data_IF_899379489286
#
_entry.id   IF_899379489286
#
_cell.length_a   1.000
_cell.length_b   1.000
_cell.length_c   1.000
_cell.angle_alpha   90.00
_cell.angle_beta   90.00
_cell.angle_gamma   90.00
#
_symmetry.space_group_name_H-M   'P 1'
#
loop_
_entity.id
_entity.type
_entity.pdbx_description
1 polymer ?
#
# COMPACT_ATOMS: atom_id res chain seq x y z
N UNK A 1 31.62 -35.85 -34.58
CA UNK A 1 32.05 -35.56 -33.55
C UNK A 1 31.18 -34.30 -33.54
N UNK A 2 30.86 -33.87 -32.08
CA UNK A 2 29.93 -32.61 -31.63
C UNK A 2 31.27 -31.87 -31.46
N UNK A 3 30.57 -30.59 -31.68
CA UNK A 3 30.28 -29.69 -31.08
C UNK A 3 29.44 -28.46 -31.27
N UNK A 4 28.21 -28.23 -31.39
CA UNK A 4 27.00 -27.49 -31.00
C UNK A 4 27.55 -25.74 -30.42
N UNK A 5 27.75 -24.76 -31.17
CA UNK A 5 28.17 -23.70 -31.06
C UNK A 5 26.89 -23.29 -29.64
N UNK A 6 27.30 -23.55 -29.04
CA UNK A 6 26.25 -22.62 -27.31
C UNK A 6 26.80 -21.21 -27.60
N UNK A 7 25.30 -20.72 -28.14
CA UNK A 7 24.70 -19.47 -28.33
C UNK A 7 24.64 -18.83 -26.53
N UNK A 8 26.01 -18.56 -25.98
CA UNK A 8 26.19 -17.32 -24.61
C UNK A 8 24.80 -16.56 -25.13
N UNK A 9 23.73 -17.10 -24.63
CA UNK A 9 22.70 -15.95 -24.23
C UNK A 9 23.29 -14.63 -23.74
N UNK A 10 23.59 -13.64 -23.58
CA UNK A 10 24.36 -12.36 -23.79
C UNK A 10 22.66 -12.09 -22.76
N UNK A 11 23.10 -12.21 -21.39
CA UNK A 11 21.85 -11.71 -20.23
C UNK A 11 22.52 -10.10 -19.98
N UNK A 12 23.39 -9.48 -20.32
CA UNK A 12 23.97 -8.39 -19.74
C UNK A 12 24.26 -7.13 -20.70
N UNK A 13 23.09 -7.02 -21.20
CA UNK A 13 22.61 -5.93 -21.65
C UNK A 13 21.39 -5.25 -21.22
N UNK A 14 21.76 -4.02 -20.61
CA UNK A 14 21.12 -2.83 -20.44
C UNK A 14 20.98 -2.77 -19.01
N UNK A 15 21.15 -2.24 -17.97
CA UNK A 15 20.70 -1.56 -16.63
C UNK A 15 19.56 -2.08 -16.36
N UNK A 16 19.01 -3.38 -16.14
CA UNK A 16 17.92 -3.58 -16.02
C UNK A 16 17.66 -3.75 -14.42
N UNK A 17 16.16 -2.91 -14.42
CA UNK A 17 15.81 -3.29 -12.83
C UNK A 17 15.68 -4.62 -12.94
N UNK A 18 16.27 -5.78 -11.79
CA UNK A 18 16.04 -6.92 -11.20
C UNK A 18 14.93 -6.82 -10.10
N UNK A 19 13.98 -7.76 -10.07
CA UNK A 19 13.41 -8.41 -8.90
C UNK A 19 13.37 -9.21 -8.56
N UNK A 20 13.47 -9.85 -7.07
CA UNK A 20 13.28 -10.99 -6.58
C UNK A 20 11.87 -11.09 -6.20
N UNK A 21 11.52 -12.55 -6.91
CA UNK A 21 9.85 -12.59 -6.47
C UNK A 21 9.82 -14.08 -5.79
N UNK A 22 9.08 -14.01 -4.31
CA UNK A 22 8.78 -14.67 -3.52
C UNK A 22 7.18 -15.12 -3.89
N UNK A 23 7.23 -16.38 -4.61
CA UNK A 23 5.90 -17.02 -4.59
C UNK A 23 5.02 -17.70 -3.15
N UNK A 24 3.82 -17.57 -3.15
CA UNK A 24 3.30 -18.68 -2.64
C UNK A 24 3.91 -19.99 -2.32
N UNK A 25 3.83 -20.82 -3.00
CA UNK A 25 4.59 -21.81 -3.39
C UNK A 25 5.87 -21.86 -2.65
N UNK A 26 6.30 -20.85 -1.85
CA UNK A 26 8.06 -21.04 -1.33
C UNK A 26 8.93 -20.52 -2.00
N UNK A 27 9.04 -21.01 -3.36
CA UNK A 27 9.44 -20.24 -4.69
C UNK A 27 10.31 -19.54 -4.78
N UNK A 28 11.20 -19.08 -4.69
CA UNK A 28 12.32 -17.77 -4.99
C UNK A 28 12.42 -17.53 -6.46
N UNK A 29 12.18 -16.96 -7.48
CA UNK A 29 12.75 -16.39 -8.95
C UNK A 29 13.11 -14.99 -8.88
N UNK A 30 14.49 -15.28 -9.87
CA UNK A 30 14.83 -13.77 -10.11
C UNK A 30 14.43 -13.86 -11.26
N UNK A 31 14.07 -12.02 -11.40
CA UNK A 31 13.11 -11.77 -13.24
C UNK A 31 14.29 -10.62 -13.41
N UNK A 32 14.39 -9.98 -14.81
CA UNK A 32 14.97 -9.06 -15.24
C UNK A 32 13.90 -8.71 -15.34
N UNK A 33 13.34 -7.33 -14.91
CA UNK A 33 12.49 -6.90 -14.77
C UNK A 33 12.23 -5.32 -16.07
N UNK A 34 11.58 -5.29 -17.20
CA UNK A 34 11.48 -4.07 -17.64
C UNK A 34 10.66 -2.99 -16.54
N UNK A 35 11.16 -1.78 -16.50
CA UNK A 35 10.52 -0.90 -15.50
C UNK A 35 9.24 -0.96 -14.91
N UNK A 36 8.51 -1.63 -14.17
CA UNK A 36 7.68 -1.15 -13.10
C UNK A 36 7.91 -1.03 -12.06
N UNK A 37 7.75 0.82 -11.85
CA UNK A 37 7.75 1.54 -10.50
C UNK A 37 6.47 0.98 -9.68
N UNK A 38 6.40 0.16 -8.19
CA UNK A 38 5.78 0.13 -7.51
C UNK A 38 4.72 -1.40 -8.08
N UNK A 39 5.64 -2.64 -7.67
CA UNK A 39 4.84 -3.67 -8.11
C UNK A 39 4.41 -4.72 -6.41
N UNK A 40 3.35 -5.27 -6.09
CA UNK A 40 2.79 -6.54 -5.53
C UNK A 40 2.37 -7.56 -6.02
N UNK A 41 3.38 -8.44 -6.03
CA UNK A 41 3.29 -9.81 -7.37
C UNK A 41 2.33 -10.34 -6.89
N UNK A 42 1.30 -10.08 -8.48
CA UNK A 42 0.67 -11.31 -8.84
C UNK A 42 0.87 -12.37 -9.65
N UNK A 43 1.51 -13.84 -9.78
CA UNK A 43 1.69 -14.62 -10.66
C UNK A 43 1.27 -15.95 -10.72
N UNK A 44 1.22 -15.78 -12.39
CA UNK A 44 0.49 -17.07 -13.31
C UNK A 44 1.69 -17.76 -13.17
N UNK A 45 0.47 -19.24 -12.81
CA UNK A 45 1.17 -20.41 -12.37
C UNK A 45 2.07 -20.91 -13.92
N UNK A 46 1.96 -20.56 -14.84
CA UNK A 46 2.56 -21.65 -15.69
C UNK A 46 3.69 -21.37 -16.51
N UNK A 47 3.41 -19.23 -16.22
CA UNK A 47 4.77 -18.68 -16.75
C UNK A 47 5.25 -17.21 -15.73
N UNK A 48 6.34 -17.55 -14.90
CA UNK A 48 6.32 -16.92 -13.62
C UNK A 48 6.55 -15.50 -13.83
N UNK A 49 5.74 -14.80 -15.17
CA UNK A 49 5.79 -13.29 -15.24
C UNK A 49 4.79 -12.43 -14.74
N UNK A 50 5.34 -11.42 -13.95
CA UNK A 50 4.95 -10.63 -13.25
C UNK A 50 3.74 -9.52 -14.20
N UNK A 51 2.11 -9.91 -13.66
CA UNK A 51 1.21 -9.47 -14.75
C UNK A 51 0.73 -8.06 -14.31
N UNK A 52 0.45 -8.12 -12.71
CA UNK A 52 -0.31 -6.88 -12.42
C UNK A 52 -0.52 -6.70 -10.84
N UNK A 53 -0.36 -5.53 -10.41
CA UNK A 53 -0.30 -5.14 -9.17
C UNK A 53 -1.47 -5.47 -8.13
N UNK A 54 -1.47 -6.48 -7.65
CA UNK A 54 -2.72 -6.81 -6.75
C UNK A 54 -2.54 -6.01 -5.86
N UNK A 55 -3.97 -5.20 -5.22
CA UNK A 55 -4.12 -4.46 -4.04
C UNK A 55 -3.59 -5.26 -3.01
N UNK A 56 -3.05 -3.90 -1.86
CA UNK A 56 -2.52 -4.80 -0.76
C UNK A 56 -3.73 -5.74 0.17
N UNK A 57 -2.77 -6.59 0.54
CA UNK A 57 -3.55 -7.73 1.60
C UNK A 57 -3.87 -7.45 2.93
N UNK A 58 -5.06 -6.99 3.07
CA UNK A 58 -5.61 -6.67 4.91
C UNK A 58 -5.94 -8.08 5.35
N UNK A 59 -5.63 -8.19 6.53
CA UNK A 59 -6.55 -9.30 7.30
C UNK A 59 -7.67 -9.39 7.72
N UNK A 60 -8.53 -10.48 7.58
CA UNK A 60 -9.43 -10.18 7.78
C UNK A 60 -10.55 -9.53 9.12
N UNK A 61 -9.55 -9.64 9.75
CA UNK A 61 -9.89 -8.95 11.68
C UNK A 61 -9.85 -7.37 10.94
N UNK A 62 -8.52 -6.85 10.21
CA UNK A 62 -8.65 -5.07 10.23
C UNK A 62 -9.61 -5.16 8.90
N UNK A 63 -10.15 -5.64 8.09
CA UNK A 63 -11.48 -5.45 7.07
C UNK A 63 -12.71 -5.26 7.80
N UNK A 64 -13.07 -6.19 9.04
CA UNK A 64 -14.40 -5.61 10.00
C UNK A 64 -13.35 -4.91 11.07
N UNK A 65 -12.90 -4.14 11.25
CA UNK A 65 -12.88 -2.54 11.96
C UNK A 65 -13.18 -1.48 10.73
N UNK A 66 -13.12 -1.64 9.56
CA UNK A 66 -13.81 -0.80 8.68
C UNK A 66 -15.13 -0.18 8.92
N UNK A 67 -15.30 1.07 9.06
CA UNK A 67 -16.65 1.76 9.31
C UNK A 67 -17.70 1.88 8.29
N UNK A 68 -18.48 0.31 8.16
CA UNK A 68 -19.47 0.46 7.18
C UNK A 68 -20.31 1.36 7.28
N UNK A 69 -20.83 1.84 8.30
CA UNK A 69 -22.01 3.24 8.99
C UNK A 69 -21.97 3.67 9.89
N UNK A 70 -22.22 4.83 9.14
CA UNK A 70 -22.25 6.57 10.35
C UNK A 70 -23.02 6.40 11.09
N UNK A 71 -22.61 6.82 11.92
CA UNK A 71 -23.04 6.79 13.64
C UNK A 71 -23.89 7.86 13.54
N UNK A 72 -25.36 7.52 13.89
CA UNK A 72 -26.90 8.93 13.97
C UNK A 72 -26.41 10.05 15.31
N UNK A 73 -25.31 9.78 16.27
CA UNK A 73 -25.46 10.34 17.41
C UNK A 73 -25.17 11.68 17.57
N UNK A 74 -26.27 12.89 17.96
CA UNK A 74 -25.29 13.93 18.24
C UNK A 74 -24.62 14.18 19.01
N UNK A 75 -23.96 15.46 19.01
CA UNK A 75 -23.36 15.78 20.24
C UNK A 75 -24.24 16.52 21.59
N UNK A 76 -25.63 16.78 20.97
CA UNK A 76 -27.04 17.26 22.04
C UNK A 76 -27.66 16.21 22.72
N UNK A 77 -26.95 14.90 22.10
CA UNK A 77 -26.93 13.92 22.76
C UNK A 77 -26.43 13.58 23.71
N UNK A 78 -25.34 14.16 24.54
CA UNK A 78 -24.15 13.96 25.50
C UNK A 78 -24.32 15.03 26.57
N UNK A 79 -24.98 14.47 27.21
CA UNK A 79 -25.16 15.41 28.53
C UNK A 79 -24.14 15.85 29.50
N UNK A 80 -23.56 17.03 29.97
CA UNK A 80 -22.67 17.23 31.32
C UNK A 80 -21.03 17.02 30.59
N UNK A 81 -20.71 16.70 29.50
CA UNK A 81 -19.69 16.89 29.22
C UNK A 81 -18.81 18.13 27.87
N UNK A 82 -19.19 19.03 28.03
CA UNK A 82 -19.59 19.67 27.17
C UNK A 82 -17.98 20.50 26.97
N UNK A 83 -16.85 20.31 28.14
CA UNK A 83 -15.72 20.83 28.05
C UNK A 83 -14.63 19.88 27.40
N UNK A 84 -15.26 18.35 27.31
CA UNK A 84 -14.65 17.31 26.37
C UNK A 84 -14.68 17.62 25.33
N UNK A 85 -16.22 17.64 24.86
CA UNK A 85 -16.31 17.86 23.45
C UNK A 85 -15.82 18.41 22.48
N UNK A 86 -15.64 19.97 23.54
CA UNK A 86 -14.75 20.98 22.62
C UNK A 86 -13.38 20.78 22.59
N UNK A 87 -12.93 19.94 23.34
CA UNK A 87 -11.70 19.73 23.14
C UNK A 87 -11.33 18.59 22.53
N UNK A 88 -12.38 17.73 21.99
CA UNK A 88 -12.35 16.78 21.19
C UNK A 88 -11.99 17.47 19.64
N UNK A 89 -13.15 18.25 19.64
CA UNK A 89 -13.17 19.23 18.23
C UNK A 89 -12.23 19.88 17.86
N UNK A 90 -11.82 20.34 19.05
CA UNK A 90 -10.19 21.17 18.40
C UNK A 90 -9.13 20.66 18.63
N UNK A 91 -8.94 19.09 18.49
CA UNK A 91 -8.05 18.12 18.77
C UNK A 91 -8.15 17.42 17.66
N UNK A 92 -9.18 17.09 16.82
CA UNK A 92 -9.55 16.03 15.81
C UNK A 92 -10.48 16.88 14.72
N UNK A 93 -11.47 17.81 14.78
CA UNK A 93 -12.33 18.00 13.94
C UNK A 93 -11.31 19.67 13.51
N UNK A 94 -11.10 20.19 14.05
CA UNK A 94 -10.09 21.36 13.86
C UNK A 94 -8.75 20.96 12.77
N UNK A 95 -7.93 20.09 12.54
CA UNK A 95 -7.53 20.43 11.86
C UNK A 95 -7.25 19.30 10.63
N UNK A 96 -8.57 18.69 10.96
CA UNK A 96 -9.12 17.98 9.27
C UNK A 96 -10.01 19.00 8.54
N UNK A 97 -10.84 19.94 9.34
CA UNK A 97 -11.42 21.17 8.45
C UNK A 97 -10.57 22.40 8.12
N UNK A 98 -9.78 22.66 8.93
CA UNK A 98 -9.58 24.19 8.45
C UNK A 98 -7.74 23.83 8.68
N UNK A 99 -6.63 23.04 8.26
CA UNK A 99 -5.85 22.53 7.89
C UNK A 99 -4.94 24.15 7.95
N UNK A 100 -5.50 24.86 7.17
CA UNK A 100 -4.85 25.85 6.10
C UNK A 100 -3.64 26.85 7.85
N UNK A 101 -5.09 26.68 8.63
CA UNK A 101 -4.69 27.64 10.14
C UNK A 101 -3.36 26.78 10.78
N UNK A 102 -3.44 25.49 11.16
CA UNK A 102 -2.26 25.05 11.42
C UNK A 102 -0.98 25.44 10.59
N UNK A 103 -0.83 25.26 9.19
CA UNK A 103 0.23 25.79 8.39
C UNK A 103 0.60 27.00 8.70
N UNK A 104 -0.10 27.92 8.26
CA UNK A 104 -0.11 29.23 8.72
C UNK A 104 0.71 29.69 10.08
N UNK A 105 0.19 28.84 11.03
CA UNK A 105 0.98 29.34 12.22
C UNK A 105 1.91 28.44 12.29
N UNK A 106 2.43 27.66 11.54
CA UNK A 106 3.63 26.45 11.99
C UNK A 106 3.45 25.22 12.86
N UNK A 107 2.22 24.88 13.25
CA UNK A 107 2.60 24.07 13.95
C UNK A 107 1.92 22.56 13.51
N UNK A 108 2.30 21.75 14.47
CA UNK A 108 1.73 20.06 14.00
C UNK A 108 0.36 20.16 14.37
N UNK A 109 -0.57 19.80 14.55
CA UNK A 109 -1.76 19.29 14.85
C UNK A 109 -1.90 18.07 15.58
#
# INVERSE_FOLDING_TARGET
MQEEEGANVDLDAHKTKCAVIKTSTRATYFLPVVDLTALNAGNNPDSYLVLEKLPAEYDSRVKAMEVDERPSEQYSDIGGCDKQIQELIEAVVLPMTHKDRFVNLGIHP
#
